data_IF_133457595356
#
_entry.id   IF_133457595356
#
_cell.length_a   1.000
_cell.length_b   1.000
_cell.length_c   1.000
_cell.angle_alpha   90.00
_cell.angle_beta   90.00
_cell.angle_gamma   90.00
#
_symmetry.space_group_name_H-M   'P 1'
#
loop_
_entity.id
_entity.type
_entity.pdbx_description
1 polymer ?
#
# COMPACT_ATOMS: atom_id res chain seq x y z
N UNK A 1 31.42 -58.42 -18.73
CA UNK A 1 31.45 -57.01 -18.29
C UNK A 1 31.05 -55.45 -18.82
N UNK A 2 31.11 -55.74 -20.08
CA UNK A 2 31.18 -54.65 -20.87
C UNK A 2 29.53 -54.65 -21.10
N UNK A 3 28.38 -55.37 -20.82
CA UNK A 3 27.04 -54.76 -21.03
C UNK A 3 26.40 -54.23 -19.85
N UNK A 4 27.12 -54.43 -18.14
CA UNK A 4 26.85 -53.89 -17.06
C UNK A 4 27.29 -52.17 -17.18
N UNK A 5 28.37 -52.24 -17.29
CA UNK A 5 29.35 -50.61 -17.85
C UNK A 5 28.02 -50.26 -18.75
N UNK A 6 27.49 -50.50 -19.87
CA UNK A 6 26.84 -49.61 -21.36
C UNK A 6 25.48 -49.74 -20.16
N UNK A 7 24.57 -50.37 -19.43
CA UNK A 7 23.59 -50.20 -18.59
C UNK A 7 24.00 -49.01 -17.95
N UNK A 8 24.73 -49.07 -16.98
CA UNK A 8 24.89 -48.47 -16.02
C UNK A 8 25.22 -46.74 -16.34
N UNK A 9 25.66 -46.36 -17.88
CA UNK A 9 26.01 -45.55 -18.27
C UNK A 9 24.68 -44.63 -18.79
N UNK A 10 24.13 -45.88 -19.04
CA UNK A 10 22.73 -45.41 -20.11
C UNK A 10 21.63 -45.00 -18.55
N UNK A 11 21.37 -45.56 -17.53
CA UNK A 11 21.15 -45.18 -16.31
C UNK A 11 21.46 -43.61 -15.89
N UNK A 12 23.07 -43.84 -15.63
CA UNK A 12 23.17 -42.24 -15.27
C UNK A 12 22.97 -40.94 -16.25
N UNK A 13 23.03 -40.97 -17.47
CA UNK A 13 22.63 -40.32 -18.47
C UNK A 13 21.30 -39.59 -18.46
N UNK A 14 20.21 -40.61 -18.20
CA UNK A 14 18.63 -40.76 -18.40
C UNK A 14 18.54 -39.76 -17.13
N UNK A 15 19.28 -40.55 -15.77
CA UNK A 15 19.16 -39.29 -14.79
C UNK A 15 19.51 -37.82 -14.60
N UNK A 16 20.46 -37.95 -15.64
CA UNK A 16 20.75 -36.24 -15.37
C UNK A 16 20.23 -35.52 -16.72
N UNK A 17 19.15 -36.11 -17.77
CA UNK A 17 18.36 -35.66 -18.71
C UNK A 17 17.34 -35.43 -18.05
N UNK A 18 17.00 -35.86 -16.82
CA UNK A 18 15.77 -35.87 -16.53
C UNK A 18 15.76 -34.78 -14.84
N UNK A 19 16.99 -34.72 -14.81
CA UNK A 19 17.21 -33.73 -12.92
C UNK A 19 17.69 -31.89 -14.00
N UNK A 20 18.16 -31.87 -15.69
CA UNK A 20 18.36 -30.92 -16.73
C UNK A 20 16.63 -30.27 -16.31
N UNK A 21 15.79 -30.76 -16.46
CA UNK A 21 14.64 -30.35 -16.36
C UNK A 21 13.70 -29.72 -15.15
N UNK A 22 14.62 -29.05 -14.31
CA UNK A 22 13.75 -28.08 -13.43
C UNK A 22 13.43 -26.93 -13.65
N UNK A 23 13.98 -26.32 -14.91
CA UNK A 23 13.22 -25.04 -15.57
C UNK A 23 12.23 -25.60 -16.24
N UNK A 24 10.79 -24.97 -15.60
CA UNK A 24 9.61 -25.26 -16.47
C UNK A 24 9.49 -24.53 -18.30
N UNK A 25 9.20 -25.61 -18.99
CA UNK A 25 9.12 -25.17 -20.18
C UNK A 25 8.69 -24.21 -20.88
N UNK A 26 9.88 -23.42 -21.65
CA UNK A 26 9.15 -22.42 -21.91
C UNK A 26 7.97 -21.93 -22.53
N UNK A 27 7.15 -22.95 -23.01
CA UNK A 27 5.86 -23.23 -23.05
C UNK A 27 5.02 -22.57 -21.59
N UNK A 28 5.54 -23.32 -20.53
CA UNK A 28 4.63 -22.87 -19.25
C UNK A 28 5.12 -21.84 -18.87
N UNK A 29 5.97 -20.96 -19.11
CA UNK A 29 6.09 -19.81 -18.39
C UNK A 29 4.84 -19.19 -19.45
N UNK A 30 4.95 -19.26 -20.88
CA UNK A 30 4.27 -18.46 -21.71
C UNK A 30 2.85 -18.78 -21.78
N UNK A 31 2.50 -20.30 -20.81
CA UNK A 31 1.00 -20.01 -20.67
C UNK A 31 0.51 -19.78 -19.41
N UNK A 32 1.71 -19.56 -18.19
CA UNK A 32 1.40 -18.47 -17.25
C UNK A 32 1.02 -17.40 -17.40
N UNK A 33 2.09 -16.56 -18.42
CA UNK A 33 1.83 -14.72 -18.93
C UNK A 33 0.98 -15.27 -19.55
N UNK A 34 0.38 -16.21 -20.56
CA UNK A 34 -0.78 -15.46 -21.56
C UNK A 34 -2.05 -15.66 -20.44
N UNK A 35 -2.19 -16.44 -19.52
CA UNK A 35 -2.99 -16.54 -18.40
C UNK A 35 -2.84 -15.62 -18.10
N UNK A 36 -2.24 -14.48 -17.69
CA UNK A 36 -2.62 -13.32 -16.56
C UNK A 36 -3.60 -12.82 -17.38
N UNK A 37 -4.49 -12.18 -16.95
CA UNK A 37 -5.83 -11.39 -17.08
C UNK A 37 -5.50 -10.09 -17.42
N UNK A 38 -5.28 -9.27 -18.71
CA UNK A 38 -5.10 -8.24 -18.51
C UNK A 38 -5.65 -7.25 -17.15
N UNK A 39 -4.94 -6.60 -16.65
CA UNK A 39 -4.86 -5.21 -15.24
C UNK A 39 -5.75 -4.65 -15.83
N UNK A 40 -6.86 -4.10 -15.80
CA UNK A 40 -8.09 -2.87 -15.15
C UNK A 40 -7.10 -1.95 -15.08
N UNK A 41 -6.41 -2.37 -13.92
CA UNK A 41 -5.92 -1.02 -13.17
C UNK A 41 -4.88 -0.74 -13.77
N UNK A 42 -3.99 -0.58 -14.89
CA UNK A 42 -2.37 0.01 -15.81
C UNK A 42 -1.60 0.86 -14.62
N UNK A 43 -0.45 0.28 -14.91
CA UNK A 43 0.45 1.12 -14.99
C UNK A 43 0.93 1.73 -13.19
N UNK A 44 1.45 2.75 -12.68
CA UNK A 44 2.16 3.18 -11.89
C UNK A 44 0.53 3.65 -11.06
N UNK A 45 0.07 2.97 -9.86
CA UNK A 45 -0.72 3.12 -8.68
C UNK A 45 -0.08 4.25 -7.59
N UNK A 46 -0.96 5.06 -7.41
CA UNK A 46 -0.91 6.65 -6.83
C UNK A 46 -1.12 6.25 -5.37
N UNK A 47 -2.62 5.54 -5.01
CA UNK A 47 -2.94 5.80 -3.88
C UNK A 47 -4.57 4.79 -4.44
N UNK A 48 -4.51 4.07 -2.50
CA UNK A 48 -5.67 3.17 -2.62
C UNK A 48 -6.68 3.87 -1.07
N UNK A 49 -7.83 3.88 -1.23
CA UNK A 49 -8.30 4.06 -0.31
C UNK A 49 -9.51 3.23 -0.08
N UNK A 50 -10.97 3.67 0.80
CA UNK A 50 -12.02 3.00 1.22
C UNK A 50 -12.94 3.82 1.78
N UNK A 51 -14.06 3.55 1.60
CA UNK A 51 -14.98 4.37 1.75
C UNK A 51 -16.64 3.36 1.94
N UNK A 52 -16.62 2.94 2.68
CA UNK A 52 -18.43 2.21 3.26
C UNK A 52 -17.31 0.77 2.62
N UNK A 53 -18.20 0.55 1.79
CA UNK A 53 -17.49 -0.93 1.24
C UNK A 53 -17.49 -0.83 -0.20
N UNK A 54 -16.82 0.66 -0.95
CA UNK A 54 -16.15 0.36 -1.85
C UNK A 54 -14.69 1.33 -2.21
N UNK A 55 -14.45 1.05 -2.83
CA UNK A 55 -12.86 0.85 -3.02
C UNK A 55 -12.56 2.11 -4.22
N UNK A 56 -11.62 2.89 -3.47
CA UNK A 56 -11.43 3.87 -5.05
C UNK A 56 -9.54 3.73 -5.03
N UNK A 57 -9.20 3.41 -6.05
CA UNK A 57 -7.79 2.83 -6.33
C UNK A 57 -7.18 4.51 -7.88
N UNK A 58 -6.54 5.13 -7.79
CA UNK A 58 -5.69 5.86 -8.90
C UNK A 58 -4.38 5.52 -9.44
N UNK A 59 -4.63 6.06 -10.90
CA UNK A 59 -3.58 5.38 -11.59
C UNK A 59 -3.18 6.27 -12.76
N UNK A 60 -3.87 7.76 -12.17
CA UNK A 60 -4.07 8.72 -13.02
C UNK A 60 -5.19 9.01 -13.59
N UNK A 61 -6.22 8.15 -13.41
CA UNK A 61 -7.31 8.16 -13.22
C UNK A 61 -8.12 7.73 -11.88
N UNK A 62 -9.06 7.59 -11.73
CA UNK A 62 -9.78 6.91 -10.46
C UNK A 62 -10.91 6.07 -10.98
N UNK A 63 -10.71 4.99 -10.10
CA UNK A 63 -10.64 3.36 -10.47
C UNK A 63 -12.01 3.09 -8.97
N UNK A 64 -13.04 2.90 -9.22
CA UNK A 64 -13.88 1.90 -8.01
C UNK A 64 -14.29 0.37 -8.46
N UNK A 65 -14.35 0.07 -7.04
CA UNK A 65 -14.77 -1.52 -6.70
C UNK A 65 -15.84 -1.36 -6.03
N UNK A 66 -16.76 -1.79 -6.46
CA UNK A 66 -17.78 -2.04 -4.81
C UNK A 66 -18.04 -3.57 -4.44
N UNK A 67 -18.29 -3.90 -3.27
CA UNK A 67 -17.95 -5.22 -2.22
C UNK A 67 -19.14 -5.88 -2.85
N UNK A 68 -18.73 -7.34 -2.85
CA UNK A 68 -19.59 -7.97 -3.37
C UNK A 68 -19.63 -8.29 -5.16
N UNK A 69 -19.53 -7.55 -5.76
CA UNK A 69 -19.12 -7.22 -7.01
C UNK A 69 -17.83 -8.12 -7.56
N UNK A 70 -18.09 -9.79 -8.08
CA UNK A 70 -17.38 -10.06 -8.40
C UNK A 70 -16.18 -9.69 -9.42
N UNK A 71 -16.87 -8.21 -9.91
CA UNK A 71 -16.74 -7.32 -10.76
C UNK A 71 -15.23 -6.50 -10.69
N UNK A 72 -14.81 -6.62 -12.16
CA UNK A 72 -14.01 -5.63 -12.55
C UNK A 72 -13.89 -4.35 -12.30
N UNK A 73 -13.05 -3.71 -11.31
CA UNK A 73 -12.48 -2.18 -10.95
C UNK A 73 -13.03 -1.55 -12.49
N UNK A 74 -13.73 -0.33 -12.46
CA UNK A 74 -14.78 0.50 -13.31
C UNK A 74 -14.05 2.14 -13.19
N UNK A 75 -13.94 2.84 -14.21
CA UNK A 75 -13.87 3.85 -14.39
C UNK A 75 -14.34 4.56 -13.93
N UNK A 76 -14.29 5.57 -12.91
CA UNK A 76 -14.94 6.64 -12.04
C UNK A 76 -15.45 7.79 -13.40
N UNK A 77 -16.58 7.86 -13.90
CA UNK A 77 -17.12 9.15 -14.75
C UNK A 77 -17.41 10.42 -14.00
N UNK A 78 -17.34 11.43 -14.90
CA UNK A 78 -17.29 12.99 -14.37
C UNK A 78 -15.84 13.54 -13.88
N UNK A 79 -14.97 12.66 -13.42
CA UNK A 79 -13.75 13.17 -12.69
C UNK A 79 -13.12 14.66 -13.45
N UNK A 80 -12.57 15.46 -12.70
CA UNK A 80 -11.96 16.51 -13.39
C UNK A 80 -11.11 15.96 -14.13
N UNK A 81 -10.48 17.18 -15.14
CA UNK A 81 -9.56 16.85 -16.66
C UNK A 81 -8.14 16.79 -15.54
N UNK A 82 -7.35 16.24 -16.39
CA UNK A 82 -5.75 15.88 -15.84
C UNK A 82 -5.70 14.77 -15.34
N UNK A 83 -4.32 14.17 -14.51
CA UNK A 83 -3.78 13.48 -13.88
C UNK A 83 -3.73 13.47 -12.42
N UNK A 84 -4.90 12.28 -11.75
CA UNK A 84 -5.16 12.05 -10.48
C UNK A 84 -3.39 11.74 -9.77
N UNK A 85 -2.93 12.34 -8.81
CA UNK A 85 -1.67 12.10 -7.88
C UNK A 85 -1.85 11.86 -6.73
N UNK A 86 -3.06 12.13 -6.27
CA UNK A 86 -3.41 11.22 -4.76
C UNK A 86 -4.76 11.14 -3.97
N UNK A 87 -4.94 9.94 -3.46
CA UNK A 87 -6.57 10.55 -2.91
C UNK A 87 -6.70 10.44 -1.29
N UNK A 88 -7.27 10.76 -0.76
CA UNK A 88 -7.80 10.82 0.52
C UNK A 88 -9.30 10.79 1.11
N UNK A 89 -9.82 10.94 2.21
CA UNK A 89 -10.93 10.79 2.51
C UNK A 89 -11.31 11.10 3.87
N UNK A 90 -12.40 11.51 4.24
CA UNK A 90 -12.58 11.95 5.17
C UNK A 90 -14.45 11.75 5.40
N UNK A 91 -15.46 10.80 6.21
CA UNK A 91 -16.29 10.13 6.26
C UNK A 91 -17.12 9.65 4.81
N UNK A 92 -18.30 10.46 4.16
CA UNK A 92 -18.52 9.60 2.85
C UNK A 92 -17.71 10.52 2.00
N UNK A 93 -16.77 11.28 1.97
CA UNK A 93 -16.31 12.35 1.24
C UNK A 93 -15.16 11.65 0.66
N UNK A 94 -14.54 11.38 -0.79
CA UNK A 94 -13.38 11.31 -1.26
C UNK A 94 -13.22 12.19 -1.80
N UNK A 95 -11.44 12.93 -1.76
CA UNK A 95 -11.02 13.93 -1.94
C UNK A 95 -9.84 13.32 -2.79
N UNK A 96 -9.20 14.19 -3.52
CA UNK A 96 -8.07 13.89 -5.30
C UNK A 96 -7.44 15.24 -5.10
N UNK A 97 -6.31 14.81 -5.36
CA UNK A 97 -5.42 15.84 -6.15
C UNK A 97 -5.21 15.96 -7.76
N UNK A 98 -5.66 16.52 -9.04
CA UNK A 98 -5.60 16.82 -10.32
C UNK A 98 -4.12 17.53 -10.46
N UNK A 99 -3.74 17.29 -11.38
CA UNK A 99 -2.63 17.49 -12.12
C UNK A 99 -2.49 18.09 -13.44
N UNK A 100 -2.66 19.60 -13.82
CA UNK A 100 -3.16 19.66 -15.78
C UNK A 100 -2.39 20.71 -15.64
N UNK A 101 -1.40 20.32 -16.57
CA UNK A 101 -0.56 21.42 -17.13
C UNK A 101 0.43 22.16 -15.79
N UNK A 102 1.55 21.65 -15.02
CA UNK A 102 1.72 21.76 -13.96
C UNK A 102 0.98 22.98 -13.24
N UNK A 103 -0.51 23.06 -12.89
CA UNK A 103 -1.32 23.31 -12.02
C UNK A 103 -1.58 22.45 -11.16
N UNK A 104 -1.84 22.34 -10.23
CA UNK A 104 -3.28 21.52 -9.06
C UNK A 104 -4.13 22.32 -8.12
N UNK A 105 -4.69 20.69 -8.63
CA UNK A 105 -6.09 21.37 -7.79
C UNK A 105 -6.88 20.11 -6.99
N UNK A 106 -7.39 20.90 -6.04
CA UNK A 106 -8.29 19.39 -5.05
C UNK A 106 -9.23 19.72 -5.11
N UNK A 107 -10.22 18.29 -5.77
CA UNK A 107 -11.80 18.38 -5.54
C UNK A 107 -11.99 17.31 -4.63
N UNK A 108 -12.86 17.71 -4.37
CA UNK A 108 -13.82 16.35 -4.08
C UNK A 108 -15.05 15.82 -3.81
N UNK A 109 -15.59 14.86 -3.83
CA UNK A 109 -16.76 13.95 -4.04
C UNK A 109 -17.50 13.02 -3.00
N UNK A 110 -18.67 13.51 -2.83
CA UNK A 110 -19.53 12.83 -1.80
C UNK A 110 -19.82 11.36 -2.74
N UNK A 111 -19.52 10.50 -1.91
CA UNK A 111 -19.87 9.00 -2.19
C UNK A 111 -21.55 8.81 -1.63
N UNK A 112 -22.28 9.32 -0.46
CA UNK A 112 -23.66 8.67 -0.20
C UNK A 112 -23.90 9.51 -1.18
N UNK A 113 -24.22 10.72 -1.72
CA UNK A 113 -25.09 11.15 -2.84
C UNK A 113 -25.27 10.30 -4.37
N UNK A 114 -25.95 9.93 -4.65
CA UNK A 114 -25.96 9.41 -6.27
C UNK A 114 -25.74 10.18 -7.16
N UNK A 115 -26.30 11.63 -7.06
CA UNK A 115 -26.41 12.17 -8.08
C UNK A 115 -24.76 13.48 -7.84
N UNK A 116 -24.22 13.05 -6.97
CA UNK A 116 -22.72 13.98 -6.48
C UNK A 116 -22.04 14.33 -7.78
N UNK A 117 -21.58 15.36 -7.61
CA UNK A 117 -20.44 15.97 -8.84
C UNK A 117 -19.03 16.50 -8.16
N UNK A 118 -18.60 16.47 -8.82
CA UNK A 118 -17.03 16.84 -8.27
C UNK A 118 -16.79 18.40 -8.30
N UNK A 119 -16.60 18.68 -6.83
CA UNK A 119 -16.79 20.17 -6.21
C UNK A 119 -15.10 20.78 -5.61
N UNK A 120 -15.08 21.36 -6.43
CA UNK A 120 -13.27 22.24 -6.28
C UNK A 120 -13.30 22.72 -4.76
N UNK A 121 -11.92 22.26 -3.95
CA UNK A 121 -12.01 22.92 -3.17
C UNK A 121 -11.10 24.30 -3.42
N UNK A 122 -12.37 25.40 -3.05
CA UNK A 122 -11.79 26.97 -3.78
C UNK A 122 -10.64 27.69 -2.85
N UNK A 123 -9.63 27.95 -3.54
CA UNK A 123 -8.73 28.68 -3.20
C UNK A 123 -7.70 28.19 -1.96
N UNK A 124 -7.16 26.98 -3.04
CA UNK A 124 -6.32 26.27 -3.01
C UNK A 124 -5.58 25.03 -3.61
N UNK A 125 -4.23 26.00 -4.42
CA UNK A 125 -3.09 25.33 -4.96
C UNK A 125 -2.41 24.35 -4.58
N UNK A 126 -2.88 23.12 -4.41
CA UNK A 126 -2.24 22.33 -3.40
C UNK A 126 -1.49 20.81 -4.40
N UNK A 127 -0.70 20.64 -4.02
CA UNK A 127 0.14 19.18 -4.78
C UNK A 127 0.02 17.72 -4.61
N UNK A 128 -0.68 17.72 -3.16
CA UNK A 128 -0.64 16.75 -2.74
C UNK A 128 -2.23 16.57 -2.18
N UNK A 129 -2.78 15.82 -1.71
CA UNK A 129 -4.18 15.21 -0.83
C UNK A 129 -3.18 13.61 -0.13
N UNK A 130 -3.79 13.70 1.37
CA UNK A 130 -3.58 12.49 2.26
C UNK A 130 -4.39 12.84 3.57
N UNK A 131 -4.37 11.26 3.86
CA UNK A 131 -5.48 11.24 4.79
C UNK A 131 -6.76 10.18 4.79
N UNK A 132 -6.90 9.32 6.21
CA UNK A 132 -7.91 8.52 5.79
C UNK A 132 -9.16 8.86 7.35
N UNK A 133 -9.04 9.98 7.96
CA UNK A 133 -10.10 10.44 8.87
C UNK A 133 -10.09 12.41 8.68
N UNK A 134 -8.64 12.52 8.96
CA UNK A 134 -8.40 14.03 8.86
C UNK A 134 -7.93 14.13 7.41
N UNK A 135 -8.46 15.18 6.55
CA UNK A 135 -7.73 15.26 5.18
C UNK A 135 -6.52 16.08 5.17
N UNK A 136 -5.46 16.06 4.77
CA UNK A 136 -4.54 17.02 4.68
C UNK A 136 -4.24 17.61 3.67
N UNK A 137 -4.63 19.23 2.84
CA UNK A 137 -3.82 19.35 1.32
C UNK A 137 -2.25 19.97 1.60
N UNK A 138 -1.75 19.96 0.76
CA UNK A 138 0.02 20.15 0.56
C UNK A 138 0.53 20.93 -0.21
N UNK A 139 0.48 22.70 -0.15
CA UNK A 139 0.65 23.54 -1.18
C UNK A 139 2.09 24.07 -0.97
N UNK A 140 3.29 24.04 -2.08
CA UNK A 140 4.45 23.84 -2.22
C UNK A 140 4.79 25.61 -2.65
N UNK A 141 5.09 26.49 -1.23
CA UNK A 141 5.28 27.90 -1.26
C UNK A 141 6.32 28.15 -1.85
N UNK A 142 7.58 27.47 -1.75
CA UNK A 142 9.20 27.87 -2.26
C UNK A 142 9.86 26.11 -2.37
N UNK A 143 10.62 26.64 -2.73
CA UNK A 143 11.60 25.19 -2.97
C UNK A 143 11.73 24.21 -1.52
N UNK A 144 11.97 24.79 -0.67
CA UNK A 144 11.95 24.50 0.56
C UNK A 144 10.85 24.76 2.08
N UNK A 145 10.07 25.37 1.42
CA UNK A 145 8.67 26.08 2.02
C UNK A 145 7.10 24.44 1.45
N UNK A 146 6.65 24.42 2.25
CA UNK A 146 5.28 23.67 2.32
C UNK A 146 4.40 24.16 3.10
N UNK A 147 3.33 24.58 2.44
CA UNK A 147 1.83 24.44 3.57
C UNK A 147 1.07 24.06 3.68
N UNK A 148 0.70 23.55 5.32
CA UNK A 148 -0.26 22.23 5.16
C UNK A 148 -1.41 22.74 5.73
N UNK A 149 -2.51 22.41 5.20
CA UNK A 149 -3.95 22.90 5.53
C UNK A 149 -4.78 21.73 5.97
N UNK A 150 -5.51 21.51 6.76
CA UNK A 150 -6.53 20.98 6.91
C UNK A 150 -7.96 21.20 6.32
N UNK A 151 -8.30 19.99 5.68
CA UNK A 151 -9.59 20.85 4.34
C UNK A 151 -10.86 19.99 5.15
N UNK A 152 -10.50 18.75 5.95
CA UNK A 152 -11.83 18.04 6.16
C UNK A 152 -11.34 17.55 7.64
N UNK A 153 -12.50 16.83 8.64
CA UNK A 153 -12.11 15.97 9.28
C UNK A 153 -11.13 17.53 10.80
N UNK A 154 -11.53 18.60 10.66
CA UNK A 154 -10.86 20.01 11.31
C UNK A 154 -11.37 21.04 10.92
N UNK A 155 -10.63 22.16 11.25
CA UNK A 155 -10.42 23.08 10.91
C UNK A 155 -9.08 24.16 11.87
N UNK A 156 -8.29 23.27 11.97
CA UNK A 156 -6.96 24.39 12.94
C UNK A 156 -6.33 25.39 11.21
N UNK A 157 -5.63 26.32 12.19
CA UNK A 157 -5.02 27.02 11.02
C UNK A 157 -4.02 26.06 9.77
N UNK A 158 -3.28 26.53 9.02
CA UNK A 158 -2.26 26.34 7.82
C UNK A 158 -1.42 26.40 8.83
N UNK A 159 -0.21 25.37 8.75
CA UNK A 159 0.84 25.71 9.13
C UNK A 159 2.11 25.26 7.97
N UNK A 160 3.55 25.82 8.08
CA UNK A 160 4.30 25.80 7.07
C UNK A 160 5.21 24.87 8.15
N UNK A 161 6.20 24.02 6.78
CA UNK A 161 7.51 23.07 7.41
C UNK A 161 8.29 23.01 6.18
N UNK A 162 9.38 22.72 6.43
CA UNK A 162 10.38 22.47 5.54
C UNK A 162 10.71 21.29 4.74
N UNK A 163 9.72 20.87 5.20
CA UNK A 163 9.50 18.93 4.67
C UNK A 163 8.42 18.70 3.92
N UNK A 164 8.19 17.95 2.73
CA UNK A 164 7.28 17.59 2.10
C UNK A 164 6.72 16.20 3.07
N UNK A 165 5.04 16.44 3.28
CA UNK A 165 4.43 15.02 3.92
C UNK A 165 4.80 13.95 3.05
N UNK A 166 4.71 12.80 3.92
CA UNK A 166 5.27 11.60 3.29
C UNK A 166 3.74 10.46 3.13
N UNK A 167 2.92 11.12 4.36
CA UNK A 167 1.39 10.27 4.45
C UNK A 167 0.70 10.71 5.79
N UNK A 168 -0.78 10.34 5.25
CA UNK A 168 -1.17 11.16 6.85
C UNK A 168 -2.14 9.86 7.36
N UNK A 169 -2.31 9.67 8.34
CA UNK A 169 -3.53 8.88 9.29
C UNK A 169 -4.23 9.48 10.40
N UNK A 170 -5.73 8.97 9.98
CA UNK A 170 -6.19 9.33 11.76
C UNK A 170 -6.18 11.35 11.79
N UNK A 171 -6.09 11.88 12.47
CA UNK A 171 -5.43 13.05 12.82
C UNK A 171 -4.26 13.34 12.86
N UNK A 172 -2.93 12.89 12.27
CA UNK A 172 -1.37 12.99 12.66
C UNK A 172 -0.97 13.38 10.92
N UNK A 173 -0.27 14.04 11.00
CA UNK A 173 0.61 14.25 9.28
C UNK A 173 1.99 13.45 9.43
N UNK A 174 2.34 12.89 8.48
CA UNK A 174 3.72 12.28 8.56
C UNK A 174 4.83 13.14 8.01
N UNK A 175 5.88 13.73 8.62
CA UNK A 175 6.92 14.63 7.46
C UNK A 175 7.89 13.44 7.54
N UNK A 176 9.48 13.80 6.76
CA UNK A 176 10.03 12.82 6.39
C UNK A 176 10.97 12.73 8.05
N UNK A 177 11.12 13.94 8.55
CA UNK A 177 11.57 14.15 9.84
C UNK A 177 10.81 13.83 11.17
N UNK A 178 9.53 13.66 11.44
CA UNK A 178 8.78 13.67 12.63
C UNK A 178 6.80 13.24 12.39
N UNK A 179 6.53 12.95 13.23
CA UNK A 179 4.94 12.89 13.24
C UNK A 179 4.75 14.55 13.84
N UNK A 180 3.71 14.81 13.22
CA UNK A 180 2.62 16.06 13.67
C UNK A 180 0.97 15.91 13.81
N UNK A 181 0.77 16.49 14.83
CA UNK A 181 -0.59 16.71 14.97
C UNK A 181 -1.57 17.28 13.85
N UNK A 182 -2.86 17.68 13.85
CA UNK A 182 -3.40 18.55 12.57
C UNK A 182 -3.14 19.66 12.80
N UNK A 183 -2.50 20.29 14.29
CA UNK A 183 -2.27 21.70 14.42
C UNK A 183 -0.87 22.04 14.10
N UNK A 184 -0.05 20.91 13.57
CA UNK A 184 1.49 21.03 13.01
C UNK A 184 1.96 20.90 14.15
N UNK A 185 1.50 20.71 15.23
CA UNK A 185 2.79 20.66 16.66
C UNK A 185 3.33 19.06 16.40
N UNK A 186 4.92 19.43 16.52
CA UNK A 186 5.15 17.67 16.55
C UNK A 186 5.14 17.15 17.44
N UNK A 187 4.92 15.50 17.49
CA UNK A 187 4.30 14.39 18.50
C UNK A 187 5.35 14.49 18.99
N UNK A 188 5.38 14.47 20.27
CA UNK A 188 7.01 14.24 21.51
C UNK A 188 7.76 12.83 21.27
N UNK A 189 8.63 12.83 21.16
CA UNK A 189 9.66 11.18 21.44
C UNK A 189 9.48 10.88 19.85
N UNK A 190 8.71 11.68 18.63
CA UNK A 190 8.87 11.43 17.12
C UNK A 190 10.14 11.01 16.36
N UNK A 191 10.34 9.69 15.99
CA UNK A 191 11.78 9.56 15.21
C UNK A 191 11.83 10.59 14.52
N UNK A 192 12.93 11.25 14.21
CA UNK A 192 13.45 12.44 13.59
C UNK A 192 13.80 12.02 11.99
N UNK A 193 14.33 11.13 11.47
CA UNK A 193 14.65 10.99 10.44
C UNK A 193 13.79 9.76 9.49
N UNK A 194 13.93 9.95 8.40
CA UNK A 194 13.99 8.91 7.48
C UNK A 194 12.57 8.10 6.96
N UNK A 195 11.27 8.74 7.70
CA UNK A 195 10.53 8.28 7.54
C UNK A 195 9.62 7.83 6.35
N UNK A 196 9.09 6.60 5.85
CA UNK A 196 8.89 6.18 4.58
C UNK A 196 7.24 6.12 4.55
N UNK A 197 6.25 5.67 5.81
CA UNK A 197 4.92 6.00 5.73
C UNK A 197 4.64 5.39 6.78
N UNK A 198 2.94 5.75 7.00
CA UNK A 198 2.18 5.68 8.40
C UNK A 198 1.39 5.20 8.00
N UNK A 199 0.44 4.32 9.12
CA UNK A 199 -1.19 3.98 8.76
C UNK A 199 -1.77 3.91 9.80
N UNK A 200 -3.16 3.69 10.00
CA UNK A 200 -3.73 3.26 10.92
C UNK A 200 -3.52 2.53 11.98
N UNK A 201 -3.17 2.65 13.29
CA UNK A 201 -2.99 2.06 14.35
C UNK A 201 -3.80 0.71 14.93
N UNK A 202 -3.83 -0.18 15.71
CA UNK A 202 -4.40 -0.95 16.63
C UNK A 202 -5.71 -0.20 17.29
N UNK A 203 -5.34 0.92 17.92
CA UNK A 203 -6.81 1.82 18.16
C UNK A 203 -6.72 3.00 17.94
N UNK A 204 -8.25 3.12 18.07
CA UNK A 204 -8.57 4.70 17.65
C UNK A 204 -8.00 6.23 17.74
N UNK A 205 -6.56 6.07 18.62
CA UNK A 205 -5.97 6.62 19.12
C UNK A 205 -3.98 6.38 18.79
N UNK A 206 -3.99 5.18 18.02
CA UNK A 206 -2.62 4.65 17.65
C UNK A 206 -2.57 4.84 16.22
N UNK A 207 -1.46 5.06 16.01
CA UNK A 207 -1.00 4.90 14.29
C UNK A 207 0.60 4.37 13.81
N UNK A 208 1.02 3.36 13.42
CA UNK A 208 2.20 2.90 13.05
C UNK A 208 2.66 3.99 12.03
N UNK A 209 4.08 4.08 12.24
CA UNK A 209 5.09 4.81 11.25
C UNK A 209 6.31 3.51 11.02
N UNK A 210 6.69 4.12 9.79
CA UNK A 210 7.60 3.46 9.10
C UNK A 210 8.98 4.27 9.07
N UNK A 211 10.37 4.06 8.91
CA UNK A 211 11.76 4.65 8.48
C UNK A 211 12.18 3.27 7.83
N UNK A 212 13.78 3.39 7.48
CA UNK A 212 14.45 2.71 7.09
C UNK A 212 14.41 0.94 7.49
N UNK A 213 14.44 1.24 8.79
CA UNK A 213 14.55 0.10 9.75
C UNK A 213 13.77 -0.38 10.78
N UNK A 214 12.82 0.56 11.13
CA UNK A 214 12.22 0.08 12.33
C UNK A 214 10.78 0.56 12.12
N UNK A 215 9.89 -0.25 12.16
CA UNK A 215 8.16 0.06 12.67
C UNK A 215 8.25 0.91 13.97
N UNK A 216 7.37 1.97 14.32
CA UNK A 216 7.13 2.35 15.28
C UNK A 216 5.64 2.25 15.72
N UNK A 217 5.04 2.18 16.39
CA UNK A 217 3.86 2.34 17.09
C UNK A 217 3.17 3.73 18.19
N UNK A 218 2.52 4.36 18.27
CA UNK A 218 2.84 5.99 18.59
C UNK A 218 1.02 5.24 18.97
N UNK A 219 1.10 5.44 20.24
CA UNK A 219 -0.52 5.64 21.44
C UNK A 219 -0.34 6.98 21.78
N UNK A 220 -1.63 7.42 20.68
CA UNK A 220 -2.29 9.09 21.43
C UNK A 220 -2.33 9.10 22.96
N UNK A 221 -3.09 7.91 23.72
CA UNK A 221 -4.00 7.73 25.07
C UNK A 221 -2.73 8.12 25.77
N UNK A 222 -1.66 7.13 25.64
CA UNK A 222 -0.65 7.25 26.44
C UNK A 222 0.47 8.52 26.54
N UNK A 223 0.68 9.23 25.30
CA UNK A 223 1.76 9.38 24.76
C UNK A 223 2.97 8.73 24.24
N UNK A 224 2.91 7.25 24.18
CA UNK A 224 4.49 6.73 24.29
C UNK A 224 4.30 5.56 22.97
N UNK A 225 5.73 5.99 22.49
CA UNK A 225 6.32 5.26 21.22
C UNK A 225 6.56 3.83 21.88
N UNK A 226 6.54 2.73 20.50
CA UNK A 226 7.23 1.65 20.80
C UNK A 226 7.63 1.40 19.45
N UNK A 227 9.06 0.31 19.12
CA UNK A 227 8.96 -0.11 18.16
C UNK A 227 9.63 -1.60 18.09
N UNK A 228 10.08 -1.98 16.51
CA UNK A 228 10.83 -3.15 16.38
C UNK A 228 11.20 -2.80 14.48
N UNK A 229 12.44 -4.00 14.91
CA UNK A 229 13.13 -3.91 13.26
C UNK A 229 12.32 -5.00 12.55
N UNK A 230 11.80 -4.28 11.10
CA UNK A 230 11.04 -5.00 10.18
C UNK A 230 11.72 -5.51 8.99
N UNK A 231 13.26 -5.56 8.60
CA UNK A 231 13.93 -6.10 8.01
C UNK A 231 13.67 -5.55 6.37
N UNK A 232 12.86 -4.83 6.03
CA UNK A 232 12.38 -4.86 4.66
C UNK A 232 13.19 -3.90 3.81
N UNK A 233 13.63 -3.52 3.09
CA UNK A 233 14.59 -3.08 2.00
C UNK A 233 14.21 -2.07 1.59
N UNK A 234 14.30 -0.54 2.01
CA UNK A 234 13.66 0.62 1.20
C UNK A 234 12.06 0.81 1.00
N UNK A 235 11.73 0.73 2.73
CA UNK A 235 10.39 0.95 2.81
C UNK A 235 9.33 2.12 2.09
N UNK A 236 8.11 1.97 1.86
CA UNK A 236 7.49 2.43 0.62
C UNK A 236 5.98 2.88 1.24
N UNK A 237 5.43 1.56 1.87
CA UNK A 237 4.02 2.05 2.04
C UNK A 237 3.76 1.15 3.44
N UNK A 238 3.17 1.44 3.83
CA UNK A 238 2.76 0.17 5.00
C UNK A 238 0.88 0.67 5.29
N UNK A 239 0.75 -0.82 5.73
CA UNK A 239 -1.06 -0.82 6.05
C UNK A 239 -1.07 -1.77 7.22
N UNK A 240 -2.43 -2.09 8.14
CA UNK A 240 -2.50 -2.50 8.90
C UNK A 240 -3.69 -4.03 8.68
N UNK A 241 -3.67 -5.03 8.84
CA UNK A 241 -4.34 -6.07 8.63
C UNK A 241 -5.01 -6.66 10.17
N UNK A 242 -5.93 -5.91 10.58
CA UNK A 242 -6.35 -6.04 12.23
C UNK A 242 -6.98 -7.84 12.55
N UNK A 243 -7.45 -7.97 11.84
CA UNK A 243 -8.21 -9.62 11.85
C UNK A 243 -7.00 -10.81 12.12
N UNK A 244 -6.22 -10.38 11.26
CA UNK A 244 -4.79 -11.05 11.55
C UNK A 244 -3.64 -10.31 11.83
N UNK A 245 -3.77 -9.60 12.82
CA UNK A 245 -2.61 -8.97 13.91
C UNK A 245 -1.57 -8.45 13.05
N UNK A 246 -1.36 -8.02 11.64
CA UNK A 246 -0.29 -8.19 10.95
C UNK A 246 0.17 -6.28 10.31
N UNK A 247 1.06 -6.11 10.60
CA UNK A 247 1.23 -4.91 9.65
C UNK A 247 2.46 -5.18 8.68
N UNK A 248 1.44 -4.99 7.41
CA UNK A 248 2.49 -5.16 5.88
C UNK A 248 3.49 -3.91 5.66
N UNK A 249 4.35 -3.57 5.63
CA UNK A 249 5.40 -3.06 5.00
C UNK A 249 5.69 -3.27 3.77
N UNK A 250 5.85 -2.50 2.70
CA UNK A 250 6.10 -2.93 0.88
C UNK A 250 7.54 -2.24 1.11
N UNK A 251 8.34 -2.42 0.15
CA UNK A 251 9.58 -2.12 0.16
C UNK A 251 9.93 -2.02 -1.67
N UNK A 252 11.09 -2.16 -1.97
CA UNK A 252 11.19 -2.26 -3.33
C UNK A 252 11.70 -3.95 -3.79
N UNK A 253 12.01 -4.77 -3.12
CA UNK A 253 11.72 -6.41 -3.02
C UNK A 253 10.29 -7.14 -2.58
N UNK A 254 9.39 -6.61 -2.77
CA UNK A 254 7.85 -6.65 -2.50
C UNK A 254 7.47 -6.55 -1.25
N UNK A 255 6.83 -7.08 -0.17
CA UNK A 255 6.73 -6.62 1.38
C UNK A 255 7.39 -7.46 2.34
N UNK A 256 7.02 -7.04 3.40
CA UNK A 256 7.74 -8.05 5.03
C UNK A 256 6.19 -7.73 5.55
N UNK A 257 5.99 -8.39 6.33
CA UNK A 257 4.94 -8.89 8.01
C UNK A 257 5.46 -8.72 9.09
N UNK A 258 5.09 -7.94 10.49
CA UNK A 258 5.18 -7.91 11.44
C UNK A 258 3.74 -8.04 11.97
N UNK A 259 4.05 -9.53 12.96
CA UNK A 259 2.84 -10.23 13.66
C UNK A 259 2.78 -9.34 15.21
N UNK A 260 1.61 -8.76 15.42
CA UNK A 260 1.65 -8.40 16.40
C UNK A 260 0.64 -9.45 17.31
N UNK A 261 0.73 -9.51 19.03
CA UNK A 261 0.68 -10.35 19.77
C UNK A 261 -0.77 -10.44 19.97
N UNK A 262 -1.86 -9.15 19.78
CA UNK A 262 -3.14 -9.08 19.55
C UNK A 262 -3.60 -7.97 18.63
N UNK A 263 -4.76 -7.76 18.45
CA UNK A 263 -5.57 -6.93 17.24
C UNK A 263 -5.65 -5.75 17.86
N UNK A 264 -5.36 -5.46 19.26
CA UNK A 264 -5.16 -4.20 20.33
C UNK A 264 -3.63 -3.71 20.94
N UNK A 265 -2.93 -4.37 20.22
CA UNK A 265 -1.42 -4.44 20.96
C UNK A 265 -0.94 -3.35 20.24
N UNK A 266 -0.60 -2.39 21.39
CA UNK A 266 0.19 -1.23 20.68
C UNK A 266 1.70 -0.99 21.45
N UNK A 267 1.86 -2.01 22.14
CA UNK A 267 3.30 -2.17 22.47
C UNK A 267 4.25 -3.25 21.09
N UNK A 268 4.92 -2.97 20.89
CA UNK A 268 5.60 -3.68 19.84
C UNK A 268 6.89 -4.35 20.51
N UNK A 269 6.90 -4.79 21.60
CA UNK A 269 7.58 -5.52 22.71
C UNK A 269 7.51 -7.18 22.58
N UNK A 270 6.21 -7.51 22.10
CA UNK A 270 6.35 -9.04 21.85
C UNK A 270 5.83 -9.20 20.18
N UNK A 271 6.26 -8.47 19.24
CA UNK A 271 5.85 -8.11 18.10
C UNK A 271 6.95 -8.99 17.51
N UNK A 272 6.98 -9.85 16.68
CA UNK A 272 7.90 -10.37 15.62
C UNK A 272 7.62 -10.42 14.33
N UNK A 273 8.97 -10.53 13.49
CA UNK A 273 9.16 -10.71 11.56
C UNK A 273 8.22 -12.00 11.91
N UNK A 274 7.05 -12.00 10.64
CA UNK A 274 6.75 -13.03 10.04
C UNK A 274 7.72 -13.65 8.90
N UNK A 275 7.91 -15.04 9.15
CA UNK A 275 8.20 -15.66 7.60
C UNK A 275 7.85 -16.02 6.72
N UNK A 276 8.10 -15.94 5.16
CA UNK A 276 6.95 -15.86 4.26
C UNK A 276 6.40 -17.35 4.12
N UNK A 277 5.06 -17.37 3.70
CA UNK A 277 4.60 -18.91 3.88
C UNK A 277 4.56 -19.40 4.75
N UNK A 278 4.71 -19.07 6.27
CA UNK A 278 4.13 -19.50 7.41
C UNK A 278 3.07 -19.48 7.95
N UNK A 279 2.51 -20.43 8.71
CA UNK A 279 1.03 -20.00 9.24
C UNK A 279 0.58 -18.76 10.16
N UNK A 280 1.34 -18.02 10.09
CA UNK A 280 1.06 -16.30 10.36
C UNK A 280 1.32 -15.09 9.55
N UNK A 281 1.42 -16.05 8.08
CA UNK A 281 1.88 -14.96 6.92
C UNK A 281 0.61 -14.86 6.47
N UNK A 282 0.21 -13.41 5.44
CA UNK A 282 -1.21 -13.32 4.95
C UNK A 282 -1.41 -14.27 3.97
N UNK A 283 -0.52 -14.52 3.09
CA UNK A 283 -0.22 -15.41 2.11
C UNK A 283 0.56 -16.53 2.17
N UNK A 284 -0.40 -17.54 1.23
CA UNK A 284 0.70 -19.02 1.12
C UNK A 284 2.42 -18.56 0.20
N UNK A 285 2.75 -20.31 0.77
CA UNK A 285 4.31 -19.97 0.49
C UNK A 285 4.57 -20.37 -1.06
N UNK A 286 5.45 -19.80 -1.54
CA UNK A 286 5.70 -19.45 -3.31
C UNK A 286 5.00 -18.57 -3.56
N UNK A 287 4.57 -17.24 -3.23
CA UNK A 287 3.82 -16.20 -3.69
C UNK A 287 4.69 -15.28 -4.16
N UNK A 288 4.73 -14.57 -5.46
CA UNK A 288 5.60 -13.77 -5.78
C UNK A 288 5.67 -12.14 -5.31
N UNK A 289 4.89 -11.99 -4.41
CA UNK A 289 4.67 -10.39 -4.43
C UNK A 289 5.29 -10.51 -2.64
N UNK A 290 5.25 -12.08 -2.24
CA UNK A 290 5.71 -11.94 -0.93
C UNK A 290 7.63 -11.26 -0.93
N UNK A 291 7.71 -10.26 0.10
CA UNK A 291 9.03 -10.33 0.19
C UNK A 291 9.64 -11.54 1.54
N UNK A 292 11.01 -12.09 0.62
CA UNK A 292 11.90 -12.74 1.31
C UNK A 292 11.38 -14.22 0.09
N UNK A 293 10.45 -14.12 -0.84
CA UNK A 293 10.43 -14.83 -1.86
C UNK A 293 11.64 -14.48 -2.94
N UNK A 294 11.95 -15.50 -3.52
CA UNK A 294 13.28 -15.76 -4.43
C UNK A 294 12.65 -14.89 -5.61
N UNK A 295 11.39 -14.64 -5.44
CA UNK A 295 10.62 -14.29 -7.49
C UNK A 295 10.53 -12.82 -7.16
N UNK A 296 10.07 -12.35 -5.31
CA UNK A 296 9.79 -11.20 -5.02
C UNK A 296 11.07 -9.70 -5.56
N UNK A 297 11.01 -9.35 -6.90
CA UNK A 297 12.19 -8.52 -7.12
C UNK A 297 11.05 -7.15 -7.44
N UNK A 298 9.63 -6.95 -6.85
CA UNK A 298 9.28 -5.64 -7.54
C UNK A 298 8.79 -4.67 -6.49
N UNK A 299 8.94 -3.13 -6.97
CA UNK A 299 8.69 -2.57 -6.29
C UNK A 299 7.20 -2.45 -6.02
N UNK A 300 6.79 -2.55 -4.56
CA UNK A 300 5.43 -2.36 -4.46
C UNK A 300 5.30 -0.69 -3.56
N UNK A 301 4.19 -0.16 -4.42
CA UNK A 301 3.95 1.19 -3.76
C UNK A 301 2.58 1.54 -4.50
N UNK A 302 1.36 1.74 -3.47
CA UNK A 302 1.23 1.62 -2.41
C UNK A 302 1.09 0.16 -2.35
N UNK A 303 1.02 -0.37 -0.46
CA UNK A 303 0.42 -1.24 -0.39
C UNK A 303 -1.11 -1.74 0.54
N UNK A 304 -2.14 -1.64 0.48
CA UNK A 304 -2.82 -1.47 1.35
C UNK A 304 -4.53 -3.17 1.12
N UNK A 305 -4.31 -3.13 2.68
CA UNK A 305 -4.95 -4.11 3.50
C UNK A 305 -6.40 -3.93 4.16
N UNK A 306 -7.18 -4.41 4.04
CA UNK A 306 -8.22 -4.55 5.02
C UNK A 306 -9.19 -5.80 5.15
N UNK A 307 -10.11 -5.84 6.51
CA UNK A 307 -10.23 -7.02 7.00
C UNK A 307 -12.00 -6.86 5.94
N UNK A 308 -12.28 -8.35 5.43
CA UNK A 308 -13.80 -7.92 4.99
C UNK A 308 -14.54 -9.22 5.83
N UNK A 309 -15.45 -9.62 5.45
CA UNK A 309 -16.61 -10.41 6.64
C UNK A 309 -16.45 -11.67 6.70
N UNK A 310 -15.71 -12.34 6.09
CA UNK A 310 -15.53 -13.63 6.02
C UNK A 310 -13.64 -14.08 5.61
N UNK A 311 -12.77 -12.98 5.76
CA UNK A 311 -11.37 -12.87 5.63
C UNK A 311 -11.01 -11.59 5.69
N UNK A 312 -10.01 -11.49 4.77
CA UNK A 312 -9.52 -10.66 4.30
C UNK A 312 -8.67 -10.23 2.99
N UNK A 313 -8.29 -8.93 2.21
CA UNK A 313 -8.10 -8.56 0.79
C UNK A 313 -6.73 -7.46 1.19
N UNK A 314 -5.80 -7.79 0.25
CA UNK A 314 -4.65 -6.86 0.22
C UNK A 314 -4.92 -6.71 -1.18
N UNK A 315 -4.22 -5.50 -1.73
CA UNK A 315 -3.72 -4.59 -2.82
C UNK A 315 -2.59 -4.25 -2.65
N UNK A 316 -1.97 -4.59 -4.08
CA UNK A 316 -0.48 -3.76 -4.41
C UNK A 316 -0.42 -3.45 -5.36
N UNK A 317 -0.30 -2.09 -5.41
CA UNK A 317 0.51 -1.38 -6.38
C UNK A 317 1.93 -1.70 -6.96
N UNK A 318 2.03 -2.49 -8.09
CA UNK A 318 3.19 -2.91 -8.82
C UNK A 318 3.70 -1.90 -9.64
N UNK A 319 5.27 -0.97 -8.88
CA UNK A 319 5.88 -0.43 -10.16
C UNK A 319 7.36 -0.60 -10.54
N UNK A 320 6.57 -2.18 -11.81
CA UNK A 320 7.80 -2.26 -12.48
C UNK A 320 7.99 -1.20 -13.65
N UNK A 321 9.85 -1.40 -14.48
CA UNK A 321 9.64 -1.12 -15.32
C UNK A 321 9.38 -1.79 -16.32
N UNK A 322 9.27 -2.33 -16.59
CA UNK A 322 8.85 -3.73 -17.42
C UNK A 322 7.51 -3.80 -17.28
N UNK A 323 6.29 -3.10 -18.11
CA UNK A 323 4.83 -2.65 -18.11
C UNK A 323 4.29 -3.68 -18.09
N UNK A 324 4.51 -4.90 -18.00
CA UNK A 324 3.85 -6.06 -18.33
C UNK A 324 3.30 -6.63 -16.61
N UNK A 325 4.30 -5.87 -15.62
CA UNK A 325 4.11 -6.64 -14.12
C UNK A 325 2.95 -5.03 -13.38
N UNK A 326 3.70 -3.97 -13.96
CA UNK A 326 3.06 -2.82 -13.52
C UNK A 326 1.44 -2.83 -13.35
N UNK A 327 1.11 -2.15 -12.29
CA UNK A 327 -0.24 -2.08 -12.00
C UNK A 327 -1.05 -2.88 -10.84
N UNK A 328 -2.24 -2.79 -10.07
CA UNK A 328 -3.04 -3.17 -9.60
C UNK A 328 -3.09 -4.26 -9.25
N UNK A 329 -2.95 -5.30 -8.11
CA UNK A 329 -2.65 -6.41 -7.85
C UNK A 329 -3.25 -6.90 -6.70
N UNK A 330 -4.57 -7.93 -6.59
CA UNK A 330 -5.37 -7.92 -5.47
C UNK A 330 -5.44 -9.74 -5.00
N UNK A 331 -4.94 -9.27 -3.19
CA UNK A 331 -4.82 -11.06 -3.04
C UNK A 331 -6.20 -10.89 -2.33
N UNK A 332 -7.26 -12.07 -2.37
CA UNK A 332 -8.35 -12.50 -1.94
C UNK A 332 -8.16 -13.96 -0.89
N UNK A 333 -8.93 -13.77 0.69
CA UNK A 333 -8.79 -14.47 1.67
C UNK A 333 -10.17 -14.83 2.35
N UNK A 334 -10.71 -15.95 2.50
CA UNK A 334 -10.62 -17.03 2.06
C UNK A 334 -10.59 -17.22 0.18
N UNK A 335 -10.22 -17.81 -0.43
CA UNK A 335 -10.52 -18.48 -1.78
C UNK A 335 -9.86 -18.13 -2.72
N UNK A 336 -8.43 -17.98 -2.69
CA UNK A 336 -7.26 -17.32 -3.55
C UNK A 336 -5.79 -18.05 -2.42
N UNK A 337 -5.29 -18.46 -3.72
CA UNK A 337 -3.78 -19.51 -2.90
C UNK A 337 -3.01 -18.20 -4.08
N UNK A 338 -3.33 -17.32 -4.95
CA UNK A 338 -2.27 -16.35 -5.79
C UNK A 338 -2.84 -14.95 -5.69
N UNK A 339 -1.43 -14.32 -6.06
CA UNK A 339 -1.93 -12.77 -6.47
C UNK A 339 -3.20 -12.45 -7.94
N UNK A 340 -3.89 -11.56 -7.73
CA UNK A 340 -4.69 -11.39 -9.16
C UNK A 340 -4.08 -10.11 -9.94
N UNK A 341 -4.00 -9.83 -11.30
CA UNK A 341 -4.22 -8.67 -11.63
C UNK A 341 -5.73 -7.79 -11.55
N UNK A 342 -5.47 -6.75 -11.12
CA UNK A 342 -7.12 -6.26 -10.97
C UNK A 342 -7.16 -5.21 -12.06
#
# INVERSE_FOLDING_TARGET
>A
MKKILFAATLAVSLVIVLSACKNPPIFAAIEQEVKLNPATVKGRVRGIVKIGDTLYASNGKIWYKEKGKTGKWSEMKGCPSGLCTGLAVSGPNLYAAFEQNDAFTIYWYDTGTPSSTWKEVYGLTAKAVFGTRVVFAVSKESDTTYTIRVIAGGSPPPWSTGKFPVGAARTYCLLEDGLCNNTGSKVPGSPSSGLKGICEGPTDDSVFVVDNTKLYCYNGNTSTWTNIVHGVSSPQSITYLKNKHLVLISGVKGYGEIKLASATDTNLANAHTVSAGSADSSVPPGNILQYNNSVGKYVINPIYAFDSSTGYVIYAGINDPNTKYSGLWGFYNPGQIEWNRE
#
